data_IF_518801113397
#
_entry.id   IF_518801113397
#
_cell.length_a   1.000
_cell.length_b   1.000
_cell.length_c   1.000
_cell.angle_alpha   90.00
_cell.angle_beta   90.00
_cell.angle_gamma   90.00
#
_symmetry.space_group_name_H-M   'P 1'
#
loop_
_entity.id
_entity.type
_entity.pdbx_description
1 polymer ?
#
# COMPACT_ATOMS: atom_id res chain seq x y z
N UNK A 1 1.93 -3.66 -0.06
CA UNK A 1 0.94 -4.44 -0.73
C UNK A 1 1.65 -6.45 -1.30
N UNK A 2 0.19 -7.14 -1.33
CA UNK A 2 1.03 -8.45 -1.72
C UNK A 2 0.50 -8.94 -2.89
N UNK A 3 1.11 -9.56 -3.96
CA UNK A 3 0.59 -10.02 -4.72
C UNK A 3 1.39 -11.55 -5.23
N UNK A 4 0.45 -12.60 -5.85
CA UNK A 4 0.76 -13.77 -6.00
C UNK A 4 -0.32 -14.77 -5.13
N UNK A 5 -0.45 -16.08 -5.94
CA UNK A 5 -1.32 -16.67 -5.00
C UNK A 5 -0.07 -17.94 -3.87
N UNK A 6 -0.85 -17.63 -2.68
CA UNK A 6 0.06 -17.97 -1.37
C UNK A 6 1.27 -17.05 -1.29
N UNK A 7 0.97 -15.64 -1.62
CA UNK A 7 1.66 -14.83 -0.80
C UNK A 7 1.33 -14.34 0.83
N UNK A 8 2.67 -14.40 1.77
CA UNK A 8 2.14 -14.43 3.20
C UNK A 8 3.59 -13.49 3.25
N UNK A 9 2.95 -11.76 3.89
CA UNK A 9 3.65 -10.67 4.32
C UNK A 9 3.60 -11.19 5.83
N UNK A 10 4.39 -11.19 6.95
CA UNK A 10 3.85 -10.90 8.35
C UNK A 10 4.63 -9.54 8.69
N UNK A 11 4.16 -8.58 9.13
CA UNK A 11 4.83 -7.50 9.94
C UNK A 11 4.82 -7.26 11.29
N UNK A 12 5.84 -6.91 12.11
CA UNK A 12 5.81 -6.98 13.78
C UNK A 12 6.26 -5.34 13.68
N UNK A 13 5.39 -4.54 14.05
CA UNK A 13 5.61 -3.55 15.06
C UNK A 13 6.18 -3.11 15.81
N UNK A 14 7.23 -2.48 16.93
CA UNK A 14 7.16 -2.53 18.14
C UNK A 14 7.98 -1.10 18.14
N UNK A 15 6.71 -0.30 18.90
CA UNK A 15 6.84 0.96 19.67
C UNK A 15 7.15 0.89 20.85
N UNK A 16 8.79 1.30 21.68
CA UNK A 16 8.66 1.39 23.27
C UNK A 16 9.14 2.92 23.58
N UNK A 17 7.65 3.09 24.52
CA UNK A 17 8.05 4.70 24.81
C UNK A 17 8.77 4.46 26.11
N UNK A 18 10.06 4.51 26.06
CA UNK A 18 10.90 4.60 27.55
C UNK A 18 10.74 5.55 28.63
N UNK A 19 11.16 5.43 29.49
CA UNK A 19 10.47 6.13 31.01
C UNK A 19 11.45 7.25 31.16
N UNK A 20 11.97 7.59 30.32
CA UNK A 20 12.26 9.61 29.97
C UNK A 20 11.54 10.05 28.72
N UNK A 21 10.78 9.13 28.12
CA UNK A 21 10.23 10.25 27.00
C UNK A 21 8.66 10.56 27.34
N UNK A 22 8.62 12.32 28.40
CA UNK A 22 7.65 12.65 28.65
C UNK A 22 6.88 13.41 27.37
N UNK A 23 5.57 13.46 27.70
CA UNK A 23 4.75 14.35 26.38
C UNK A 23 4.54 13.86 24.93
N UNK A 24 4.74 12.40 25.11
CA UNK A 24 4.84 11.23 23.86
C UNK A 24 3.11 11.51 23.21
N UNK A 25 3.15 12.08 22.03
CA UNK A 25 2.13 11.42 21.14
C UNK A 25 2.73 10.71 20.16
N UNK A 26 1.85 9.28 19.97
CA UNK A 26 2.55 8.47 18.98
C UNK A 26 1.41 7.98 18.40
N UNK A 27 1.28 7.93 17.18
CA UNK A 27 0.18 6.61 16.70
C UNK A 27 0.54 5.73 15.56
N UNK A 28 1.13 3.96 15.81
CA UNK A 28 1.52 3.27 14.82
C UNK A 28 0.02 2.75 14.04
N UNK A 29 0.57 2.78 12.18
CA UNK A 29 -0.46 2.36 11.46
C UNK A 29 0.07 1.49 10.28
N UNK A 30 -0.30 0.46 10.40
CA UNK A 30 0.10 -0.72 9.38
C UNK A 30 -0.66 -1.00 8.33
N UNK A 31 -1.01 -0.90 6.90
CA UNK A 31 -1.83 -0.86 6.29
C UNK A 31 -1.33 -1.58 4.76
N UNK A 32 -2.36 -3.11 5.19
CA UNK A 32 -2.10 -4.26 3.72
C UNK A 32 -2.51 -3.62 2.53
N UNK A 33 -2.20 -4.05 1.28
CA UNK A 33 -3.25 -4.28 0.37
C UNK A 33 -2.99 -5.63 -0.50
N UNK A 34 -4.34 -6.57 -0.47
CA UNK A 34 -4.08 -7.95 -0.75
C UNK A 34 -4.78 -7.79 -2.25
N UNK A 35 -3.96 -8.18 -3.07
CA UNK A 35 -4.09 -7.52 -4.85
C UNK A 35 -4.46 -9.21 -5.50
N UNK A 36 -3.92 -10.19 -5.10
CA UNK A 36 -4.22 -11.78 -5.29
C UNK A 36 -4.96 -12.60 -4.33
N UNK A 37 -6.20 -13.42 -4.96
CA UNK A 37 -6.77 -13.78 -4.28
C UNK A 37 -5.95 -15.09 -3.55
N UNK A 38 -6.35 -15.61 -2.01
CA UNK A 38 -5.19 -16.86 -1.57
C UNK A 38 -3.81 -15.91 -0.70
N UNK A 39 -3.71 -14.79 -1.32
CA UNK A 39 -2.28 -14.15 -0.48
C UNK A 39 -2.77 -13.31 0.77
N UNK A 40 -2.23 -13.62 1.92
CA UNK A 40 -2.05 -13.46 3.59
C UNK A 40 -1.40 -12.08 3.85
N UNK A 41 -1.62 -11.29 4.94
CA UNK A 41 -1.13 -10.15 5.51
C UNK A 41 -1.29 -10.21 6.83
N UNK A 42 -0.20 -10.87 7.63
CA UNK A 42 -0.75 -10.87 9.58
C UNK A 42 0.51 -9.64 10.00
N UNK A 43 -0.22 -8.77 10.70
CA UNK A 43 0.14 -7.56 11.23
C UNK A 43 0.31 -7.61 13.17
N UNK A 44 1.19 -7.86 13.50
CA UNK A 44 1.13 -7.68 14.86
C UNK A 44 2.16 -6.36 15.67
N UNK A 45 0.94 -5.56 15.43
CA UNK A 45 1.64 -4.10 15.92
C UNK A 45 1.72 -4.10 17.78
N UNK A 46 2.80 -3.83 18.40
CA UNK A 46 3.15 -4.10 19.95
C UNK A 46 3.42 -2.40 20.46
N UNK A 47 2.93 -2.23 21.73
CA UNK A 47 3.37 -1.16 22.04
C UNK A 47 3.71 -1.16 23.90
N UNK A 48 4.48 -0.69 23.83
CA UNK A 48 5.08 -0.47 25.47
C UNK A 48 5.13 0.59 26.16
N UNK A 49 4.68 0.68 27.26
CA UNK A 49 4.43 2.47 27.48
C UNK A 49 5.04 2.22 29.02
N UNK A 50 6.33 2.47 29.58
CA UNK A 50 6.95 2.43 30.74
C UNK A 50 7.05 3.83 31.15
N UNK A 51 6.41 4.95 30.72
CA UNK A 51 6.28 6.13 30.88
C UNK A 51 4.42 6.64 30.89
N UNK A 52 4.07 7.17 32.01
CA UNK A 52 2.53 7.18 31.91
C UNK A 52 2.40 9.03 31.85
N UNK A 53 3.35 9.67 31.71
CA UNK A 53 3.46 11.30 31.33
C UNK A 53 3.47 11.52 29.77
N UNK A 54 2.20 10.80 28.98
CA UNK A 54 1.90 10.98 27.59
C UNK A 54 0.99 11.75 27.32
N UNK A 55 0.76 12.28 26.10
CA UNK A 55 -0.10 12.84 25.63
C UNK A 55 -1.40 11.82 24.86
N UNK A 56 -0.73 10.95 24.09
CA UNK A 56 -1.30 9.73 23.51
C UNK A 56 -0.56 8.81 22.77
N UNK A 57 -1.52 7.61 23.11
CA UNK A 57 -0.33 6.34 21.94
C UNK A 57 -1.49 5.51 22.01
N UNK A 58 -1.11 4.94 20.32
CA UNK A 58 -2.58 3.71 20.09
C UNK A 58 -1.40 3.37 18.63
N UNK A 59 -1.97 1.96 18.65
CA UNK A 59 -1.31 1.31 17.08
C UNK A 59 -2.79 1.05 16.45
N UNK A 60 -3.05 0.79 15.14
CA UNK A 60 -3.97 0.66 14.30
C UNK A 60 -3.50 -0.54 13.19
N UNK A 61 -4.13 -1.69 12.72
CA UNK A 61 -3.57 -2.08 11.48
C UNK A 61 -5.12 -2.88 10.70
N UNK A 62 -4.92 -2.12 9.69
CA UNK A 62 -6.18 -2.54 8.10
C UNK A 62 -5.08 -3.09 7.13
N UNK A 63 -6.24 -4.66 6.83
CA UNK A 63 -5.85 -5.33 5.94
C UNK A 63 -7.07 -5.11 4.57
N UNK A 64 -6.60 -4.26 3.69
CA UNK A 64 -8.00 -4.16 2.36
C UNK A 64 -7.33 -5.16 1.26
N UNK A 65 -8.28 -5.58 0.40
CA UNK A 65 -8.44 -6.24 -0.57
C UNK A 65 -8.39 -5.65 -1.57
N UNK A 66 -8.10 -5.84 -3.09
CA UNK A 66 -8.54 -4.86 -4.27
C UNK A 66 -9.74 -5.00 -4.88
N UNK A 67 -10.52 -3.35 -4.89
CA UNK A 67 -11.69 -3.46 -4.74
C UNK A 67 -12.16 -3.65 -6.25
N UNK A 68 -12.68 -4.30 -6.41
CA UNK A 68 -13.32 -4.89 -8.07
C UNK A 68 -14.21 -3.91 -8.35
N UNK A 69 -15.20 -3.31 -7.61
CA UNK A 69 -16.07 -2.33 -7.43
C UNK A 69 -15.24 -0.86 -8.16
N UNK A 70 -14.65 -0.22 -7.70
CA UNK A 70 -13.46 0.16 -8.10
C UNK A 70 -12.90 0.35 -9.25
N UNK A 71 -12.41 -0.92 -9.82
CA UNK A 71 -12.02 -0.98 -11.02
C UNK A 71 -12.71 -1.18 -11.89
N UNK A 72 -14.39 -1.79 -11.64
CA UNK A 72 -15.19 -1.73 -12.61
C UNK A 72 -15.59 0.00 -12.68
N UNK A 73 -15.62 0.77 -12.09
CA UNK A 73 -15.88 2.32 -12.19
C UNK A 73 -14.98 2.86 -13.14
N UNK A 74 -13.61 2.84 -12.85
CA UNK A 74 -12.81 2.86 -13.62
C UNK A 74 -12.67 2.43 -15.00
N UNK A 75 -12.89 0.99 -15.61
CA UNK A 75 -13.22 0.89 -16.42
C UNK A 75 -14.62 1.46 -17.27
N UNK A 76 -15.23 1.23 -16.83
CA UNK A 76 -16.48 1.63 -17.09
C UNK A 76 -16.48 3.65 -17.67
N UNK A 77 -15.50 3.96 -17.68
CA UNK A 77 -14.85 5.69 -17.83
C UNK A 77 -14.13 5.29 -19.04
N UNK A 78 -14.19 4.13 -19.09
CA UNK A 78 -13.03 3.78 -20.61
C UNK A 78 -11.28 3.76 -20.71
N UNK A 79 -11.11 3.60 -18.79
CA UNK A 79 -9.48 3.53 -18.42
C UNK A 79 -9.15 1.64 -19.01
N UNK A 80 -8.07 1.68 -19.33
CA UNK A 80 -8.02 0.28 -19.37
C UNK A 80 -7.52 -0.40 -18.27
N UNK A 81 -7.77 -2.07 -18.26
CA UNK A 81 -7.82 -2.28 -17.07
C UNK A 81 -6.85 -2.57 -16.32
N UNK A 82 -5.66 -2.32 -16.97
CA UNK A 82 -3.76 -2.37 -16.60
C UNK A 82 -3.79 -1.29 -16.13
N UNK A 83 -4.13 -0.15 -16.84
CA UNK A 83 -4.17 1.22 -15.73
C UNK A 83 -4.86 1.78 -14.68
N UNK A 84 -6.39 1.17 -14.70
CA UNK A 84 -7.03 1.16 -13.42
C UNK A 84 -6.47 0.49 -12.58
N UNK A 85 -5.87 -0.45 -12.65
CA UNK A 85 -5.13 -1.47 -11.72
C UNK A 85 -4.18 -1.09 -10.73
N UNK A 86 -3.58 0.12 -11.19
CA UNK A 86 -2.13 0.99 -11.49
C UNK A 86 -2.72 2.12 -11.07
N UNK A 87 -3.69 2.95 -11.13
CA UNK A 87 -3.98 3.85 -10.50
C UNK A 87 -4.94 3.46 -9.04
N UNK A 88 -5.40 2.28 -8.73
CA UNK A 88 -6.06 1.82 -7.01
C UNK A 88 -4.62 1.71 -6.55
N UNK A 89 -3.75 0.91 -7.00
CA UNK A 89 -2.45 0.65 -6.13
C UNK A 89 -1.69 2.07 -5.79
N UNK A 90 -1.54 2.67 -6.68
CA UNK A 90 -0.38 3.89 -6.53
C UNK A 90 -1.40 4.93 -5.59
N UNK A 91 -2.47 5.11 -5.46
CA UNK A 91 -3.55 5.83 -4.86
C UNK A 91 -3.27 5.25 -3.36
N UNK A 92 -3.56 3.61 -3.12
CA UNK A 92 -3.08 3.23 -1.35
C UNK A 92 -1.44 3.76 -1.17
N UNK A 93 -0.58 3.74 -2.23
CA UNK A 93 0.62 4.02 -1.41
C UNK A 93 0.75 5.63 -1.67
N UNK A 94 0.32 6.24 -2.76
CA UNK A 94 0.17 7.83 -2.00
C UNK A 94 -0.34 8.45 -0.95
N UNK A 95 -1.20 7.67 -0.35
CA UNK A 95 -1.91 8.22 1.14
C UNK A 95 -1.18 7.86 2.18
N UNK A 96 -0.14 6.83 2.05
CA UNK A 96 0.80 6.26 3.16
C UNK A 96 1.98 7.92 2.75
N UNK A 97 2.27 7.91 1.69
CA UNK A 97 3.65 8.66 1.55
C UNK A 97 3.50 9.71 1.49
N UNK A 98 2.24 10.43 1.72
CA UNK A 98 1.91 12.09 1.33
C UNK A 98 2.26 12.33 3.02
N UNK A 99 1.83 11.54 3.73
CA UNK A 99 2.47 11.58 5.50
C UNK A 99 3.52 12.23 6.23
N UNK A 100 4.13 12.31 4.86
CA UNK A 100 5.67 12.07 5.22
C UNK A 100 6.28 14.14 5.08
N UNK A 101 5.28 14.63 4.22
CA UNK A 101 5.35 15.79 4.26
C UNK A 101 6.78 16.51 4.00
N UNK A 102 7.57 15.83 3.04
CA UNK A 102 8.77 16.20 2.61
C UNK A 102 8.90 15.97 0.94
N UNK A 103 8.66 16.88 -0.26
CA UNK A 103 8.16 16.51 -1.33
C UNK A 103 9.29 15.76 -2.04
N UNK A 104 10.81 15.84 -1.76
CA UNK A 104 12.24 14.87 -2.55
C UNK A 104 12.07 13.51 -2.00
N UNK A 105 12.01 13.22 -0.78
CA UNK A 105 11.41 11.90 -0.26
C UNK A 105 10.04 11.44 -0.61
N UNK A 106 8.82 12.00 -0.90
CA UNK A 106 7.64 11.47 -1.13
C UNK A 106 8.16 11.05 -3.12
N UNK A 107 8.44 11.99 -3.67
CA UNK A 107 8.48 12.00 -5.62
C UNK A 107 9.56 10.34 -5.12
N UNK A 108 10.81 10.29 -4.43
CA UNK A 108 11.68 8.75 -4.96
C UNK A 108 11.31 7.88 -4.46
N UNK A 109 10.45 7.91 -3.45
CA UNK A 109 8.99 6.68 -3.23
C UNK A 109 8.55 6.30 -3.63
N UNK A 110 7.61 7.10 -4.60
CA UNK A 110 6.77 6.99 -5.35
C UNK A 110 7.52 6.30 -6.82
N UNK A 111 8.36 6.96 -7.04
CA UNK A 111 9.24 6.87 -8.26
C UNK A 111 9.57 4.97 -8.23
N UNK A 112 10.25 4.95 -7.00
CA UNK A 112 10.45 3.66 -6.85
C UNK A 112 9.18 2.23 -6.74
N UNK A 113 8.43 3.04 -6.13
CA UNK A 113 6.81 1.95 -5.95
C UNK A 113 6.56 1.87 -7.65
N UNK A 114 6.64 3.00 -8.22
CA UNK A 114 6.21 2.63 -9.69
C UNK A 114 7.25 1.51 -10.52
N UNK A 115 8.61 1.89 -10.38
CA UNK A 115 9.30 0.79 -10.69
C UNK A 115 9.10 -0.64 -10.51
N UNK A 116 9.00 -0.63 -8.89
CA UNK A 116 8.60 -2.23 -8.17
C UNK A 116 7.61 -2.77 -9.03
N UNK A 117 6.25 -2.18 -9.09
CA UNK A 117 5.25 -2.29 -9.86
C UNK A 117 5.38 -2.56 -11.24
N UNK A 118 6.28 -2.13 -12.46
CA UNK A 118 6.61 -2.62 -13.17
C UNK A 118 7.26 -4.04 -13.61
N UNK A 119 8.59 -4.04 -12.69
CA UNK A 119 9.01 -5.02 -12.68
C UNK A 119 8.34 -6.34 -12.02
N UNK A 120 7.21 -6.31 -11.16
CA UNK A 120 6.27 -7.78 -10.99
C UNK A 120 5.12 -8.25 -11.72
N UNK A 121 5.20 -6.75 -12.99
CA UNK A 121 4.23 -7.01 -13.76
C UNK A 121 2.95 -6.35 -13.12
N UNK A 122 2.72 -6.10 -12.71
CA UNK A 122 1.19 -5.31 -12.16
C UNK A 122 1.00 -4.03 -13.02
N UNK A 123 1.78 -3.76 -13.33
CA UNK A 123 1.90 -2.75 -14.13
C UNK A 123 2.49 -2.97 -15.70
N UNK A 124 1.67 -3.38 -16.69
CA UNK A 124 2.28 -2.88 -18.01
C UNK A 124 3.71 -2.06 -18.16
N UNK A 125 4.59 -2.11 -18.65
CA UNK A 125 5.73 -1.70 -18.73
C UNK A 125 5.43 -0.61 -20.01
N UNK A 126 5.13 0.74 -20.17
CA UNK A 126 4.95 1.74 -20.90
C UNK A 126 5.67 1.38 -22.41
N UNK A 127 5.79 0.50 -23.00
CA UNK A 127 6.50 -0.14 -24.22
C UNK A 127 5.09 -0.38 -25.44
N UNK A 128 4.42 0.90 -25.09
CA UNK A 128 3.46 0.85 -26.34
C UNK A 128 2.77 -0.53 -26.72
N UNK A 129 2.83 -1.46 -26.51
CA UNK A 129 2.31 -2.78 -26.56
C UNK A 129 1.38 -3.42 -25.17
N UNK A 130 -0.04 -3.35 -25.17
CA UNK A 130 -0.57 -4.11 -24.54
C UNK A 130 -0.54 -5.32 -24.67
N UNK A 131 0.00 -6.13 -24.24
CA UNK A 131 -0.20 -7.85 -24.39
C UNK A 131 -1.63 -8.57 -24.05
N UNK A 132 -2.50 -7.83 -23.60
CA UNK A 132 -3.36 -8.32 -23.92
C UNK A 132 -4.36 -7.18 -24.77
N UNK A 133 -4.28 -7.00 -25.41
CA UNK A 133 -4.69 -6.31 -26.66
C UNK A 133 -5.51 -7.56 -27.31
N UNK A 134 -7.15 -7.39 -27.21
CA UNK A 134 -7.10 -8.40 -28.06
C UNK A 134 -7.77 -7.75 -29.38
N UNK A 135 -6.89 -8.84 -30.31
CA UNK A 135 -6.86 -8.26 -31.97
C UNK A 135 -8.73 -7.78 -32.30
N UNK A 136 -9.08 -6.48 -32.67
CA UNK A 136 -10.38 -6.66 -33.16
C UNK A 136 -10.66 -7.44 -34.35
N UNK A 137 -12.18 -8.15 -34.26
CA UNK A 137 -12.51 -8.67 -35.50
C UNK A 137 -12.67 -8.27 -36.25
N UNK A 138 -11.87 -8.94 -37.67
CA UNK A 138 -12.02 -8.27 -38.85
C UNK A 138 -13.92 -8.84 -39.30
#
# INVERSE_FOLDING_TARGET
ALQGEGAHAVWVGDCLIGQAARGTDTYELNRNLVLTEGAKADSVPNLEIENGNIEGAGHASATGRFDDQQLFYLRARGIPETEARRLVVLGFFNEIVAEIGVDEVEERLMAAIEKELELTGLIAVRTGQDPLAVPAAE
#
